data_IF_801393082764
#
_entry.id   IF_801393082764
#
_cell.length_a   1.000
_cell.length_b   1.000
_cell.length_c   1.000
_cell.angle_alpha   90.00
_cell.angle_beta   90.00
_cell.angle_gamma   90.00
#
_symmetry.space_group_name_H-M   'P 1'
#
loop_
_entity.id
_entity.type
_entity.pdbx_description
1 polymer ?
#
# COMPACT_ATOMS: atom_id res chain seq x y z
N UNK A 1 -14.12 -11.89 -8.82
CA UNK A 1 -13.85 -10.63 -7.68
C UNK A 1 -15.42 -9.74 -8.29
N UNK A 2 -16.21 -9.13 -6.93
CA UNK A 2 -16.46 -7.94 -7.44
C UNK A 2 -15.80 -6.77 -8.34
N UNK A 3 -16.49 -6.34 -8.79
CA UNK A 3 -15.78 -5.19 -9.73
C UNK A 3 -15.93 -3.87 -8.64
N UNK A 4 -14.65 -3.46 -8.12
CA UNK A 4 -15.02 -2.09 -7.42
C UNK A 4 -14.65 -0.80 -8.56
N UNK A 5 -15.53 0.02 -8.51
CA UNK A 5 -15.53 1.21 -8.89
C UNK A 5 -14.25 2.04 -8.70
N UNK A 6 -13.34 2.08 -7.61
CA UNK A 6 -12.40 2.50 -7.34
C UNK A 6 -11.24 1.52 -6.23
N UNK A 7 -9.70 1.87 -6.22
CA UNK A 7 -8.92 0.97 -5.88
C UNK A 7 -8.03 1.91 -5.17
N UNK A 8 -7.63 1.65 -4.35
CA UNK A 8 -6.76 2.81 -3.30
C UNK A 8 -5.58 2.02 -3.03
N UNK A 9 -4.72 1.87 -3.86
CA UNK A 9 -3.47 1.23 -3.27
C UNK A 9 -2.71 1.52 -2.18
N UNK A 10 -1.96 1.15 -1.24
CA UNK A 10 -1.57 1.53 0.17
C UNK A 10 0.03 1.26 -0.62
N UNK A 11 1.09 1.80 -0.99
CA UNK A 11 2.29 1.51 -1.51
C UNK A 11 3.33 2.06 -0.71
N UNK A 12 4.23 0.87 -0.84
CA UNK A 12 5.61 1.37 -0.20
C UNK A 12 6.51 2.67 -0.26
N UNK A 13 7.17 3.34 0.36
CA UNK A 13 7.56 4.41 0.41
C UNK A 13 8.84 3.82 -0.90
N UNK A 14 9.13 3.14 -1.12
CA UNK A 14 10.47 2.72 -2.17
C UNK A 14 9.98 1.34 -2.46
N UNK A 15 9.65 1.62 -3.89
CA UNK A 15 9.08 0.59 -4.70
C UNK A 15 10.03 -0.73 -4.35
N UNK A 16 9.43 -1.87 -4.28
CA UNK A 16 9.92 -3.16 -4.09
C UNK A 16 11.60 -2.95 -3.51
N UNK A 17 11.51 -2.94 -2.09
CA UNK A 17 12.49 -2.63 -1.25
C UNK A 17 13.09 -3.43 -0.87
N UNK A 18 13.03 -4.73 -1.25
CA UNK A 18 13.21 -6.23 -1.55
C UNK A 18 14.66 -6.79 -2.56
N UNK A 19 14.50 -5.79 -3.69
CA UNK A 19 15.41 -5.64 -4.73
C UNK A 19 16.97 -5.30 -4.67
N UNK A 20 16.88 -3.98 -3.92
CA UNK A 20 17.75 -2.99 -3.78
C UNK A 20 18.06 -3.21 -2.14
N UNK A 21 19.29 -2.82 -1.55
CA UNK A 21 19.65 -2.92 -0.43
C UNK A 21 20.08 -1.60 -0.67
N UNK A 22 19.03 -0.49 -0.11
CA UNK A 22 19.84 0.92 0.23
C UNK A 22 19.76 1.26 1.11
N UNK A 23 21.31 2.02 1.10
CA UNK A 23 21.67 3.02 2.67
C UNK A 23 20.57 4.38 2.71
N UNK A 24 19.59 4.62 2.90
CA UNK A 24 18.43 5.75 3.43
C UNK A 24 19.63 6.72 4.08
N UNK A 25 19.65 7.57 3.63
CA UNK A 25 20.21 8.97 4.22
C UNK A 25 19.23 8.95 5.58
N UNK A 26 19.49 10.41 6.48
CA UNK A 26 18.78 10.25 7.72
C UNK A 26 16.78 10.52 7.60
N UNK A 27 16.64 9.60 7.98
CA UNK A 27 14.95 9.40 7.97
C UNK A 27 14.61 9.81 9.21
N UNK A 28 13.66 10.38 9.31
CA UNK A 28 12.94 10.94 10.34
C UNK A 28 12.67 10.19 11.58
N UNK A 29 12.67 9.87 12.63
CA UNK A 29 13.00 9.09 13.82
C UNK A 29 11.30 9.29 14.81
N UNK A 30 10.28 10.06 13.50
CA UNK A 30 9.13 9.90 13.95
C UNK A 30 8.28 9.10 13.41
N UNK A 31 8.86 8.25 11.90
CA UNK A 31 8.31 7.11 11.28
C UNK A 31 9.23 5.94 11.82
N UNK A 32 8.59 4.73 11.87
CA UNK A 32 9.14 3.39 12.73
C UNK A 32 10.15 3.33 11.96
N UNK A 33 11.74 3.01 11.43
CA UNK A 33 12.94 3.28 10.96
C UNK A 33 13.00 1.97 10.40
N UNK A 34 11.97 1.22 10.08
CA UNK A 34 11.78 0.36 9.09
C UNK A 34 11.95 0.74 8.03
N UNK A 35 12.56 0.82 6.59
CA UNK A 35 12.80 0.90 5.42
C UNK A 35 11.73 0.95 4.71
N UNK A 36 10.95 0.09 5.28
CA UNK A 36 9.82 -0.28 4.60
C UNK A 36 8.38 1.17 4.85
N UNK A 37 8.46 1.81 5.68
CA UNK A 37 7.62 2.84 5.96
C UNK A 37 5.76 2.49 5.66
N UNK A 38 5.61 1.41 6.61
CA UNK A 38 4.21 0.97 6.57
C UNK A 38 3.28 1.46 7.42
N UNK A 39 2.64 2.37 7.37
CA UNK A 39 1.75 3.16 8.71
C UNK A 39 0.15 2.50 7.98
N UNK A 40 -0.98 3.00 9.16
CA UNK A 40 -2.23 2.32 8.96
C UNK A 40 -2.30 3.36 8.08
N UNK A 41 -3.37 2.67 6.90
CA UNK A 41 -3.36 4.17 5.85
C UNK A 41 -5.00 5.01 5.95
N UNK A 42 -4.88 5.91 7.15
CA UNK A 42 -6.00 6.04 7.92
C UNK A 42 -6.77 7.09 7.09
N UNK A 43 -5.46 7.93 5.72
CA UNK A 43 -6.26 8.59 5.14
C UNK A 43 -7.08 8.04 3.69
N UNK A 44 -6.60 6.79 3.76
CA UNK A 44 -7.65 5.94 2.85
C UNK A 44 -8.58 5.37 2.81
N UNK A 45 -8.61 5.07 4.82
CA UNK A 45 -9.73 5.00 5.00
C UNK A 45 -10.85 5.45 4.91
N UNK A 46 -10.81 6.69 5.41
CA UNK A 46 -11.15 8.29 5.33
C UNK A 46 -12.07 8.71 4.30
N UNK A 47 -10.97 8.32 2.65
CA UNK A 47 -11.62 8.77 1.25
C UNK A 47 -12.24 7.63 1.43
N UNK A 48 -12.15 6.43 1.41
CA UNK A 48 -13.40 5.00 0.86
C UNK A 48 -14.59 5.09 1.56
N UNK A 49 -14.62 5.43 3.00
CA UNK A 49 -15.75 5.93 4.08
C UNK A 49 -16.46 6.60 3.00
N UNK A 50 -16.10 7.69 2.61
CA UNK A 50 -16.90 9.21 2.13
C UNK A 50 -16.94 8.26 1.17
N UNK A 51 -16.78 7.66 0.13
CA UNK A 51 -17.04 7.22 -1.31
C UNK A 51 -17.98 6.15 -1.14
N UNK A 52 -18.17 5.11 0.14
CA UNK A 52 -19.12 4.71 -0.11
C UNK A 52 -20.26 5.26 0.36
N UNK A 53 -20.37 5.88 1.45
CA UNK A 53 -21.37 6.81 1.87
C UNK A 53 -22.37 7.22 0.52
N UNK A 54 -21.63 7.31 -0.38
CA UNK A 54 -21.94 8.22 -2.24
C UNK A 54 -22.00 7.25 -2.71
N UNK A 55 -22.08 5.78 -2.82
CA UNK A 55 -22.64 4.77 -3.35
C UNK A 55 -21.70 4.08 -4.23
N UNK A 56 -19.96 3.99 -3.84
CA UNK A 56 -19.26 3.59 -4.88
C UNK A 56 -18.50 2.66 -4.01
N UNK A 57 -18.33 1.81 -4.86
CA UNK A 57 -17.97 0.45 -4.43
C UNK A 57 -15.96 1.09 -4.16
N UNK A 58 -15.11 0.84 -3.70
CA UNK A 58 -13.74 1.39 -2.76
C UNK A 58 -13.57 -0.01 -2.03
N UNK A 59 -12.05 -0.23 -2.83
CA UNK A 59 -10.77 -1.34 -2.22
C UNK A 59 -9.86 -0.77 -1.95
N UNK A 60 -9.46 -1.02 -0.92
CA UNK A 60 -8.07 -0.94 -0.63
C UNK A 60 -7.26 -1.74 -0.36
N UNK A 61 -5.94 -1.73 -1.61
CA UNK A 61 -4.87 -2.97 -1.07
C UNK A 61 -3.53 -2.15 -0.96
N UNK A 62 -3.17 -2.77 0.29
CA UNK A 62 -2.18 -2.82 0.97
C UNK A 62 -0.99 -3.41 0.52
N UNK A 63 -0.42 -3.09 -0.56
CA UNK A 63 0.77 -3.79 -1.33
C UNK A 63 2.24 -3.64 -0.31
N UNK A 64 2.34 -2.54 0.32
CA UNK A 64 3.57 -2.73 1.20
C UNK A 64 3.51 -3.83 2.17
N UNK A 65 2.07 -3.96 2.57
CA UNK A 65 1.82 -5.61 3.71
C UNK A 65 2.16 -6.31 3.10
N UNK A 66 1.54 -6.83 1.80
CA UNK A 66 1.61 -7.79 1.30
C UNK A 66 2.86 -7.93 0.64
N UNK A 67 4.21 -7.25 0.64
CA UNK A 67 5.46 -7.60 0.21
C UNK A 67 6.14 -8.32 0.99
N UNK A 68 6.01 -7.42 2.31
CA UNK A 68 6.18 -7.87 3.89
C UNK A 68 6.37 -9.04 3.85
N UNK A 69 4.65 -9.83 3.94
CA UNK A 69 4.28 -10.87 4.35
C UNK A 69 4.37 -12.01 3.37
N UNK A 70 4.63 -11.38 2.15
CA UNK A 70 5.15 -12.49 1.36
C UNK A 70 6.49 -11.88 0.49
N UNK A 71 7.80 -12.49 0.38
CA UNK A 71 9.44 -12.52 -0.15
C UNK A 71 9.04 -12.52 -2.18
N UNK A 72 7.99 -13.78 -2.12
CA UNK A 72 8.03 -13.86 -3.32
C UNK A 72 6.69 -13.12 -4.62
N UNK A 73 5.54 -12.43 -3.19
CA UNK A 73 4.48 -11.70 -3.98
C UNK A 73 5.34 -10.87 -4.93
N UNK A 74 4.19 -10.62 -6.09
CA UNK A 74 4.19 -9.91 -7.43
C UNK A 74 3.39 -9.10 -7.48
N UNK A 75 3.86 -7.68 -7.17
CA UNK A 75 2.98 -6.64 -7.07
C UNK A 75 2.16 -6.31 -8.17
N UNK A 76 3.25 -6.03 -9.32
CA UNK A 76 2.64 -5.80 -10.68
C UNK A 76 1.33 -6.48 -11.22
N UNK A 77 1.30 -8.26 -11.20
CA UNK A 77 0.82 -9.06 -11.52
C UNK A 77 -0.31 -9.16 -10.53
N UNK A 78 -0.60 -8.44 -9.03
CA UNK A 78 -1.63 -8.25 -8.61
C UNK A 78 -2.38 -6.79 -8.75
N UNK A 79 -1.39 -6.08 -9.67
CA UNK A 79 -2.12 -4.45 -9.81
C UNK A 79 -3.07 -4.97 -11.14
N UNK A 80 -2.57 -5.81 -12.50
CA UNK A 80 -3.50 -6.19 -13.44
C UNK A 80 -4.28 -6.81 -13.33
N UNK A 81 -4.78 -7.62 -12.07
CA UNK A 81 -5.85 -7.98 -11.60
C UNK A 81 -6.82 -7.17 -11.30
N UNK A 82 -6.44 -6.22 -10.60
CA UNK A 82 -7.51 -5.43 -9.88
C UNK A 82 -8.73 -4.86 -10.97
#
# INVERSE_FOLDING_TARGET
MPKADLVLLHAPSVYDFRKESILYGPVSDLVPSTTVFEMYPIGLTTIAEYLERHGFRVRIVNLALRMLRDPRFDAEKCIRRL
#
